data_IF_218320246075
#
_entry.id   IF_218320246075
#
_cell.length_a   1.000
_cell.length_b   1.000
_cell.length_c   1.000
_cell.angle_alpha   90.00
_cell.angle_beta   90.00
_cell.angle_gamma   90.00
#
_symmetry.space_group_name_H-M   'P 1'
#
loop_
_entity.id
_entity.type
_entity.pdbx_description
1 polymer ?
#
# COMPACT_ATOMS: atom_id res chain seq x y z
N UNK A 1 -44.71 -4.39 27.94
CA UNK A 1 -43.54 -4.22 27.18
C UNK A 1 -43.90 -2.58 26.89
N UNK A 2 -42.83 -1.49 27.06
CA UNK A 2 -43.17 -0.52 26.70
C UNK A 2 -42.46 -0.58 25.32
N UNK A 3 -42.97 0.33 24.84
CA UNK A 3 -42.41 0.97 23.62
C UNK A 3 -40.94 1.23 23.49
N UNK A 4 -40.19 1.61 24.23
CA UNK A 4 -38.40 1.82 24.12
C UNK A 4 -38.03 0.13 24.54
N UNK A 5 -38.56 -0.75 24.01
CA UNK A 5 -37.95 -1.81 23.55
C UNK A 5 -37.82 -2.94 22.82
N UNK A 6 -38.58 -1.90 21.97
CA UNK A 6 -38.63 -2.34 20.13
C UNK A 6 -37.16 -1.90 19.59
N UNK A 7 -36.26 -2.99 19.30
CA UNK A 7 -34.69 -2.87 18.82
C UNK A 7 -35.08 -2.30 17.24
N UNK A 8 -34.86 -1.19 17.03
CA UNK A 8 -34.41 -1.21 15.64
C UNK A 8 -33.36 -2.03 15.17
N UNK A 9 -33.31 -2.88 14.01
CA UNK A 9 -32.50 -3.48 13.57
C UNK A 9 -32.35 -3.06 12.11
N UNK A 10 -32.17 -2.05 11.40
CA UNK A 10 -32.32 -1.38 10.34
C UNK A 10 -30.89 -0.36 10.93
N UNK A 11 -31.28 0.29 11.91
CA UNK A 11 -30.53 1.11 12.81
C UNK A 11 -29.03 0.63 13.12
N UNK A 12 -29.31 -0.81 13.82
CA UNK A 12 -27.99 -1.16 14.32
C UNK A 12 -27.50 -2.50 12.97
N UNK A 13 -27.85 -2.65 11.81
CA UNK A 13 -27.42 -3.10 10.83
C UNK A 13 -26.45 -2.36 9.99
N UNK A 14 -27.13 -0.44 9.95
CA UNK A 14 -26.22 -0.22 9.57
C UNK A 14 -24.86 0.67 10.64
N UNK A 15 -25.35 0.48 11.80
CA UNK A 15 -23.96 0.74 13.02
C UNK A 15 -23.30 0.15 12.55
N UNK A 16 -23.68 -1.45 12.47
CA UNK A 16 -22.50 -2.65 12.19
C UNK A 16 -21.67 -2.74 11.06
N UNK A 17 -22.46 -2.10 9.98
CA UNK A 17 -21.44 -1.85 8.47
C UNK A 17 -20.56 -0.93 8.75
N UNK A 18 -20.72 0.08 9.30
CA UNK A 18 -20.01 1.56 9.63
C UNK A 18 -18.87 0.97 10.59
N UNK A 19 -19.28 0.00 11.52
CA UNK A 19 -18.10 0.03 12.61
C UNK A 19 -16.92 -1.49 11.87
N UNK A 20 -17.81 -2.10 11.02
CA UNK A 20 -16.67 -3.27 10.37
C UNK A 20 -15.93 -2.37 9.17
N UNK A 21 -16.33 -1.37 8.71
CA UNK A 21 -15.69 -0.49 7.38
C UNK A 21 -14.56 0.52 7.98
N UNK A 22 -15.35 0.67 9.39
CA UNK A 22 -14.09 1.58 9.86
C UNK A 22 -12.76 0.64 10.12
N UNK A 23 -12.95 -0.74 10.74
CA UNK A 23 -12.34 -1.55 11.59
C UNK A 23 -11.38 -2.07 10.27
N UNK A 24 -11.63 -2.77 8.96
CA UNK A 24 -10.87 -3.39 7.97
C UNK A 24 -10.31 -1.87 7.26
N UNK A 25 -10.12 -0.02 7.60
CA UNK A 25 -9.94 0.81 7.10
C UNK A 25 -8.55 0.90 7.77
N UNK A 26 -8.75 0.55 9.59
CA UNK A 26 -7.89 0.89 10.51
C UNK A 26 -6.75 -0.43 10.30
N UNK A 27 -7.25 -1.36 10.03
CA UNK A 27 -6.15 -2.47 10.03
C UNK A 27 -5.00 -2.41 8.61
N UNK A 28 -5.88 -1.72 7.26
CA UNK A 28 -4.92 -1.24 5.88
C UNK A 28 -4.21 0.13 6.63
N UNK A 29 -4.13 0.36 7.18
CA UNK A 29 -3.18 2.01 8.05
C UNK A 29 -2.48 1.16 8.75
N UNK A 30 -2.82 0.49 9.51
CA UNK A 30 -2.02 0.00 10.70
C UNK A 30 -0.93 -0.78 9.80
N UNK A 31 -1.26 -1.82 9.31
CA UNK A 31 -0.72 -2.88 8.10
C UNK A 31 0.77 -1.76 7.37
N UNK A 32 0.17 -0.61 6.62
CA UNK A 32 1.15 0.09 5.83
C UNK A 32 1.96 1.05 6.85
N UNK A 33 1.65 1.40 8.26
CA UNK A 33 2.24 1.71 9.39
C UNK A 33 3.85 0.54 9.63
N UNK A 34 3.14 -0.42 9.74
CA UNK A 34 4.44 -1.45 10.35
C UNK A 34 5.28 -1.88 8.99
N UNK A 35 4.66 -1.67 7.59
CA UNK A 35 5.41 -1.79 6.42
C UNK A 35 6.67 -0.90 6.67
N UNK A 36 6.34 0.60 6.73
CA UNK A 36 7.06 1.45 7.02
C UNK A 36 7.96 1.78 7.65
N UNK A 37 7.37 1.32 8.99
CA UNK A 37 8.39 1.43 9.73
C UNK A 37 8.99 0.31 9.58
N UNK A 38 9.17 -1.12 9.24
CA UNK A 38 9.81 -2.39 8.53
C UNK A 38 11.02 -1.58 7.89
N UNK A 39 10.04 -1.02 6.68
CA UNK A 39 11.38 -0.01 5.77
C UNK A 39 12.29 0.55 5.86
N UNK A 40 12.62 0.78 7.13
CA UNK A 40 13.10 2.11 7.85
C UNK A 40 13.32 3.30 6.99
N UNK A 41 11.75 4.11 6.66
CA UNK A 41 11.89 5.12 6.22
C UNK A 41 12.77 6.25 6.93
N UNK A 42 13.56 7.27 6.30
CA UNK A 42 14.33 8.41 6.94
C UNK A 42 13.76 9.17 7.31
N UNK A 43 12.10 9.80 6.61
CA UNK A 43 11.60 10.97 7.25
C UNK A 43 10.47 10.69 7.64
N UNK A 44 9.27 11.51 8.42
CA UNK A 44 7.87 11.47 8.96
C UNK A 44 7.56 11.50 7.73
N UNK A 45 8.20 12.80 6.74
CA UNK A 45 7.19 12.57 5.21
C UNK A 45 7.00 11.46 4.84
N UNK A 46 7.55 10.75 4.70
CA UNK A 46 7.99 9.35 3.47
C UNK A 46 6.67 8.54 4.43
N UNK A 47 6.81 8.63 5.86
CA UNK A 47 6.22 7.75 6.10
C UNK A 47 4.60 8.05 6.39
N UNK A 48 4.55 9.51 6.84
CA UNK A 48 3.11 9.49 6.35
C UNK A 48 2.47 9.73 5.10
N UNK A 49 3.09 9.81 3.77
CA UNK A 49 3.14 9.24 2.55
C UNK A 49 2.38 8.25 2.36
N UNK A 50 3.35 7.34 2.56
CA UNK A 50 3.30 5.44 2.79
C UNK A 50 1.90 4.94 3.30
N UNK A 51 1.33 5.94 4.57
CA UNK A 51 0.42 4.96 5.68
C UNK A 51 -0.76 5.69 4.78
N UNK A 52 -0.60 7.36 4.06
CA UNK A 52 -2.18 7.62 3.44
C UNK A 52 -2.55 7.03 2.59
N UNK A 53 -1.39 6.40 1.35
CA UNK A 53 -1.75 5.75 0.34
C UNK A 53 -1.86 4.01 0.34
N UNK A 54 -2.01 3.54 1.63
CA UNK A 54 -2.41 2.72 1.68
C UNK A 54 -3.51 2.18 1.36
N UNK A 55 -4.82 3.18 0.62
CA UNK A 55 -5.86 2.42 0.41
C UNK A 55 -5.54 2.35 -1.58
N UNK A 56 -4.49 2.98 -1.68
CA UNK A 56 -4.42 2.63 -3.42
C UNK A 56 -3.71 0.66 -3.40
N UNK A 57 -4.84 0.52 -4.70
CA UNK A 57 -4.49 -0.64 -5.52
C UNK A 57 -2.93 -0.60 -6.55
N UNK A 58 -2.28 -2.08 -6.24
CA UNK A 58 -1.47 -2.46 -7.19
C UNK A 58 -2.01 -2.22 -8.68
N UNK A 59 -1.31 -1.57 -9.48
CA UNK A 59 -1.41 -1.29 -10.98
C UNK A 59 -1.71 -2.68 -11.51
N UNK A 60 -2.48 -2.50 -12.13
CA UNK A 60 -3.23 -3.63 -13.04
C UNK A 60 -2.20 -3.50 -14.83
N UNK A 61 -1.86 -4.39 -15.51
CA UNK A 61 -1.27 -5.14 -16.91
C UNK A 61 -2.25 -3.74 -17.58
N UNK A 62 -3.51 -3.98 -17.56
CA UNK A 62 -4.02 -2.77 -18.18
C UNK A 62 -4.06 -1.31 -18.08
N UNK A 63 -3.44 -1.12 -16.78
CA UNK A 63 -3.34 0.52 -16.06
C UNK A 63 -1.66 0.56 -16.62
N UNK A 64 -0.44 0.25 -17.12
CA UNK A 64 0.14 0.48 -18.00
C UNK A 64 0.20 0.81 -19.43
N UNK A 65 0.05 2.37 -19.96
CA UNK A 65 0.29 2.75 -20.46
C UNK A 65 1.43 2.06 -21.52
N UNK A 66 0.96 1.30 -22.04
CA UNK A 66 1.52 0.34 -23.03
C UNK A 66 2.69 1.48 -24.53
N UNK A 67 3.45 2.36 -24.12
CA UNK A 67 3.94 2.93 -25.02
C UNK A 67 5.20 1.52 -24.98
N UNK A 68 5.40 1.67 -26.45
CA UNK A 68 6.37 0.41 -26.80
C UNK A 68 7.74 0.27 -26.16
N UNK A 69 7.90 -0.35 -25.32
CA UNK A 69 9.15 -0.30 -24.79
C UNK A 69 10.28 -0.21 -25.31
N UNK A 70 11.08 0.30 -25.67
CA UNK A 70 12.38 0.25 -26.55
C UNK A 70 13.38 0.29 -26.04
N UNK A 71 13.40 -0.42 -24.84
CA UNK A 71 14.38 -0.19 -23.88
C UNK A 71 14.67 -1.86 -23.39
N UNK A 72 15.83 -2.30 -23.68
CA UNK A 72 16.32 -3.94 -23.07
C UNK A 72 16.04 -4.08 -21.34
N UNK A 73 14.81 -4.07 -20.56
CA UNK A 73 15.02 -4.75 -19.06
C UNK A 73 16.34 -4.95 -18.98
N UNK A 74 17.13 -3.73 -18.09
CA UNK A 74 18.94 -4.17 -17.68
C UNK A 74 19.89 -5.12 -19.29
N UNK A 75 20.15 -4.25 -20.02
CA UNK A 75 21.75 -4.26 -20.54
C UNK A 75 22.90 -4.51 -19.07
N UNK A 76 22.95 -5.71 -19.09
CA UNK A 76 24.25 -6.33 -18.50
C UNK A 76 25.12 -5.85 -18.47
N UNK A 77 25.57 -4.37 -17.72
CA UNK A 77 26.80 -3.59 -17.65
C UNK A 77 28.36 -4.10 -17.99
N UNK A 78 29.02 -3.62 -19.04
CA UNK A 78 30.21 -4.62 -19.18
C UNK A 78 30.82 -4.57 -17.58
N UNK A 79 31.30 -5.56 -17.58
CA UNK A 79 32.62 -5.68 -15.91
C UNK A 79 33.57 -5.24 -16.73
N UNK A 80 34.01 -4.03 -16.52
CA UNK A 80 35.35 -3.21 -16.50
C UNK A 80 36.37 -4.69 -15.65
N UNK A 81 36.76 -5.20 -17.18
CA UNK A 81 38.16 -6.34 -16.71
C UNK A 81 39.58 -5.00 -16.46
N UNK A 82 39.41 -4.92 -15.20
CA UNK A 82 41.03 -4.22 -14.69
C UNK A 82 41.90 -4.82 -14.96
N UNK A 83 42.60 -4.46 -16.74
CA UNK A 83 43.67 -5.04 -17.18
C UNK A 83 44.47 -4.87 -15.51
N UNK A 84 45.02 -5.48 -14.35
CA UNK A 84 46.14 -5.14 -13.99
C UNK A 84 47.70 -5.85 -14.51
N UNK A 85 48.42 -4.99 -15.65
CA UNK A 85 49.30 -5.03 -15.61
C UNK A 85 50.29 -4.73 -14.58
N UNK A 86 51.06 -6.43 -13.95
CA UNK A 86 51.78 -6.05 -13.19
C UNK A 86 53.39 -6.49 -13.74
N UNK A 87 53.90 -5.78 -13.73
CA UNK A 87 55.40 -6.33 -14.08
C UNK A 87 56.08 -6.29 -12.91
#
# INVERSE_FOLDING_TARGET
MSERDVIDFSALERELQAAVESERRHQRENEAKLRAVSQGVASYREFRDLVLTCHLKPLDKNDKDRAPRKQPCNPVAPSNEEQTSHC
#
